data_IF_185948547784
#
_entry.id   IF_185948547784
#
_cell.length_a   1.000
_cell.length_b   1.000
_cell.length_c   1.000
_cell.angle_alpha   90.00
_cell.angle_beta   90.00
_cell.angle_gamma   90.00
#
_symmetry.space_group_name_H-M   'P 1'
#
loop_
_entity.id
_entity.type
_entity.pdbx_description
1 polymer ?
#
# COMPACT_ATOMS: atom_id res chain seq x y z
N UNK A 1 16.14 -28.10 9.98
CA UNK A 1 17.11 -27.13 10.78
C UNK A 1 15.45 -25.98 10.80
N UNK A 2 15.56 -24.53 11.51
CA UNK A 2 14.42 -24.41 11.38
C UNK A 2 14.03 -23.36 9.91
N UNK A 3 15.07 -23.59 9.17
CA UNK A 3 14.56 -22.84 7.51
C UNK A 3 15.14 -24.05 6.68
N UNK A 4 14.49 -24.81 5.92
CA UNK A 4 15.27 -25.82 4.76
C UNK A 4 14.25 -26.08 3.64
N UNK A 5 14.25 -25.03 2.66
CA UNK A 5 13.58 -24.77 1.61
C UNK A 5 13.71 -25.94 0.21
N UNK A 6 14.65 -26.61 0.33
CA UNK A 6 14.79 -27.71 0.02
C UNK A 6 14.13 -28.63 0.33
N UNK A 7 13.18 -29.14 1.39
CA UNK A 7 13.00 -30.17 1.94
C UNK A 7 11.51 -29.82 2.59
N UNK A 8 11.24 -28.75 2.91
CA UNK A 8 9.69 -28.01 3.11
C UNK A 8 9.49 -27.05 2.34
N UNK A 9 8.03 -27.30 1.90
CA UNK A 9 7.32 -26.52 0.55
C UNK A 9 6.83 -25.61 1.44
N UNK A 10 6.57 -25.19 2.77
CA UNK A 10 6.14 -23.52 2.94
C UNK A 10 7.05 -22.91 3.41
N UNK A 11 8.61 -23.45 3.54
CA UNK A 11 9.70 -22.23 3.22
C UNK A 11 10.28 -22.10 1.60
N UNK A 12 9.88 -22.99 0.78
CA UNK A 12 9.91 -22.64 -0.49
C UNK A 12 9.29 -21.87 -0.98
N UNK A 13 7.42 -21.97 -0.52
CA UNK A 13 6.89 -21.10 -1.14
C UNK A 13 6.37 -19.22 -0.58
N UNK A 14 7.19 -19.41 0.93
CA UNK A 14 7.34 -18.21 1.88
C UNK A 14 8.76 -17.26 0.77
N UNK A 15 9.92 -18.13 0.35
CA UNK A 15 10.71 -17.68 -0.20
C UNK A 15 10.14 -16.93 -1.11
N UNK A 16 9.67 -17.72 -2.19
CA UNK A 16 8.54 -17.22 -3.45
C UNK A 16 8.06 -16.10 -3.25
N UNK A 17 7.07 -16.26 -2.48
CA UNK A 17 6.28 -15.39 -2.18
C UNK A 17 6.75 -13.53 -1.48
N UNK A 18 8.12 -13.91 -1.04
CA UNK A 18 8.89 -12.59 -0.44
C UNK A 18 9.74 -12.08 -1.62
N UNK A 19 10.08 -12.80 -2.60
CA UNK A 19 11.08 -12.30 -4.01
C UNK A 19 10.19 -11.71 -4.70
N UNK A 20 8.69 -12.33 -5.11
CA UNK A 20 7.94 -11.92 -5.84
C UNK A 20 7.43 -10.57 -5.58
N UNK A 21 7.38 -10.37 -4.44
CA UNK A 21 6.38 -9.39 -3.30
C UNK A 21 7.78 -7.87 -3.71
N UNK A 22 8.81 -8.40 -3.46
CA UNK A 22 10.18 -7.37 -3.47
C UNK A 22 10.12 -7.08 -4.87
N UNK A 23 9.86 -7.48 -6.23
CA UNK A 23 10.27 -7.55 -7.42
C UNK A 23 9.04 -6.60 -7.85
N UNK A 24 7.95 -6.49 -7.11
CA UNK A 24 6.59 -5.44 -7.66
C UNK A 24 6.93 -4.47 -6.92
N UNK A 25 6.98 -4.23 -5.50
CA UNK A 25 7.13 -3.21 -4.45
C UNK A 25 7.38 -2.08 -5.39
N UNK A 26 8.84 -2.08 -6.06
CA UNK A 26 9.50 -1.07 -6.29
C UNK A 26 8.67 -0.58 -7.61
N UNK A 27 8.06 -1.20 -8.64
CA UNK A 27 6.87 -0.61 -9.81
C UNK A 27 6.13 -0.61 -8.73
N UNK A 28 4.57 -0.76 -7.77
CA UNK A 28 3.86 -0.21 -7.88
C UNK A 28 4.17 1.01 -7.02
N UNK A 29 5.23 1.07 -5.68
CA UNK A 29 5.15 2.34 -5.26
C UNK A 29 5.73 3.47 -5.98
N UNK A 30 5.88 3.40 -7.43
CA UNK A 30 5.84 4.80 -8.06
C UNK A 30 4.30 5.38 -8.59
N UNK A 31 3.21 4.10 -8.55
CA UNK A 31 1.76 4.48 -8.92
C UNK A 31 1.28 5.08 -7.83
N UNK A 32 1.55 4.56 -6.31
CA UNK A 32 1.08 4.66 -4.94
C UNK A 32 1.29 5.91 -4.73
N UNK A 33 2.87 6.75 -5.18
CA UNK A 33 3.06 7.83 -4.71
C UNK A 33 2.44 8.72 -5.74
N UNK A 34 2.39 8.50 -7.07
CA UNK A 34 1.73 9.32 -7.86
C UNK A 34 0.62 9.56 -7.69
N UNK A 35 -0.43 8.35 -6.67
CA UNK A 35 -1.74 8.19 -6.79
C UNK A 35 -1.82 9.91 -5.30
N UNK A 36 -1.15 9.06 -4.60
CA UNK A 36 -1.28 9.84 -3.12
C UNK A 36 -0.99 11.78 -3.33
N UNK A 37 0.29 11.50 -4.57
CA UNK A 37 0.65 13.36 -4.85
C UNK A 37 -0.70 14.18 -5.59
N UNK A 38 -1.75 12.90 -6.10
CA UNK A 38 -3.02 13.23 -6.94
C UNK A 38 -4.25 14.20 -6.20
N UNK A 39 -3.90 13.58 -4.42
CA UNK A 39 -4.79 13.94 -3.82
C UNK A 39 -4.93 15.22 -3.90
N UNK A 40 -5.83 16.22 -3.58
CA UNK A 40 -5.80 18.03 -3.74
C UNK A 40 -6.00 18.14 -1.82
N UNK A 41 -5.19 18.87 -1.70
CA UNK A 41 -4.35 19.40 -0.38
C UNK A 41 -5.44 20.16 0.23
N UNK A 42 -6.61 21.23 -0.33
CA UNK A 42 -7.39 21.20 -0.23
C UNK A 42 -8.57 20.68 0.37
N UNK A 43 -8.91 19.30 -0.07
CA UNK A 43 -9.67 18.59 0.86
C UNK A 43 -8.66 17.84 2.36
N UNK A 44 -8.12 18.00 2.18
CA UNK A 44 -7.24 17.44 3.31
C UNK A 44 -7.36 18.63 4.25
N UNK A 45 -6.93 19.77 4.60
CA UNK A 45 -7.16 20.57 4.98
C UNK A 45 -8.68 21.21 5.45
N UNK A 46 -9.80 21.04 4.36
CA UNK A 46 -10.93 21.15 4.54
C UNK A 46 -11.64 20.36 5.48
N UNK A 47 -11.07 18.84 5.64
CA UNK A 47 -11.10 18.02 6.66
C UNK A 47 -10.87 18.16 7.94
N UNK A 48 -9.41 19.02 8.11
CA UNK A 48 -9.03 19.48 9.12
C UNK A 48 -9.66 20.60 10.12
N UNK A 49 -10.22 21.56 9.31
CA UNK A 49 -10.81 22.35 9.66
C UNK A 49 -12.39 22.03 10.26
N UNK A 50 -13.15 20.81 9.72
CA UNK A 50 -13.90 19.94 10.62
C UNK A 50 -13.74 19.31 11.60
N UNK A 51 -12.42 19.35 11.91
CA UNK A 51 -12.09 18.38 13.35
C UNK A 51 -11.64 16.91 12.84
N UNK A 52 -11.19 16.70 11.81
CA UNK A 52 -11.23 15.23 11.26
C UNK A 52 -9.95 14.84 12.36
N UNK A 53 -9.39 13.43 12.67
CA UNK A 53 -8.41 13.59 13.21
C UNK A 53 -7.18 12.75 12.01
N UNK A 54 -6.03 12.77 12.18
CA UNK A 54 -5.35 12.07 10.93
C UNK A 54 -5.60 10.41 10.72
N UNK A 55 -6.11 9.55 11.47
CA UNK A 55 -6.63 8.44 10.81
C UNK A 55 -7.71 8.48 10.19
N UNK A 56 -8.31 9.36 10.95
CA UNK A 56 -10.18 9.36 10.35
C UNK A 56 -10.06 10.27 9.14
N UNK A 57 -9.09 11.19 8.39
CA UNK A 57 -8.57 11.46 7.31
C UNK A 57 -7.83 10.77 6.29
N UNK A 58 -7.13 9.95 6.86
CA UNK A 58 -6.49 8.56 6.21
C UNK A 58 -7.32 7.95 5.44
N UNK A 59 -8.26 7.44 6.22
CA UNK A 59 -9.24 6.08 5.81
C UNK A 59 -10.35 6.85 5.63
N UNK A 60 -10.85 8.04 5.48
CA UNK A 60 -12.18 8.35 4.86
C UNK A 60 -12.15 9.15 3.80
N UNK A 61 -10.68 9.67 3.79
CA UNK A 61 -9.97 10.26 1.87
C UNK A 61 -9.08 9.68 1.59
N UNK A 62 -7.51 9.76 1.86
CA UNK A 62 -6.81 8.98 0.89
C UNK A 62 -7.29 7.85 0.69
N UNK A 63 -7.68 6.75 1.35
CA UNK A 63 -7.46 5.18 1.14
C UNK A 63 -8.59 5.36 0.28
N UNK A 64 -9.85 5.51 -0.10
CA UNK A 64 -10.66 5.80 -0.69
C UNK A 64 -10.85 6.12 -2.33
N UNK A 65 -9.58 7.35 -2.01
CA UNK A 65 -8.68 8.52 -3.50
C UNK A 65 -7.87 7.10 -3.99
N UNK A 66 -7.15 6.55 -3.39
CA UNK A 66 -6.70 5.92 -3.75
C UNK A 66 -6.67 4.05 -4.14
N UNK A 67 -8.04 3.66 -3.65
CA UNK A 67 -8.64 2.92 -4.37
C UNK A 67 -8.37 2.25 -5.58
N UNK A 68 -9.01 3.05 -6.53
CA UNK A 68 -8.71 2.73 -7.70
C UNK A 68 -7.38 2.24 -8.30
N UNK A 69 -6.59 2.49 -8.00
CA UNK A 69 -5.09 2.56 -7.89
C UNK A 69 -4.36 1.49 -7.14
N UNK A 70 -4.95 0.84 -5.99
CA UNK A 70 -4.80 -0.12 -5.74
C UNK A 70 -6.08 -1.64 -6.07
N UNK A 71 -6.64 -1.84 -7.05
CA UNK A 71 -7.47 -2.38 -7.76
C UNK A 71 -6.90 -2.91 -9.01
N UNK A 72 -6.40 -1.87 -9.75
CA UNK A 72 -5.79 -1.91 -11.12
C UNK A 72 -4.26 -2.27 -11.03
N UNK A 73 -3.47 -2.63 -9.69
CA UNK A 73 -2.16 -3.04 -9.46
C UNK A 73 -1.92 -4.49 -9.28
#
# INVERSE_FOLDING_TARGET
GFWDPGLDGADAMGSVIIAFSWKYVGYNFIFFLAAFQAIPRSLIEAAAMDGSGVIRRFRDIQFPLITPTIFFL
#
